data_IF_795096014386
#
_entry.id   IF_795096014386
#
_cell.length_a   1.000
_cell.length_b   1.000
_cell.length_c   1.000
_cell.angle_alpha   90.00
_cell.angle_beta   90.00
_cell.angle_gamma   90.00
#
_symmetry.space_group_name_H-M   'P 1'
#
loop_
_entity.id
_entity.type
_entity.pdbx_description
1 polymer ?
#
# COMPACT_ATOMS: atom_id res chain seq x y z
N UNK A 1 9.45 -7.72 25.05
CA UNK A 1 10.24 -7.26 23.99
C UNK A 1 9.20 -5.40 24.37
N UNK A 2 9.92 -4.75 24.28
CA UNK A 2 8.68 -3.44 23.97
C UNK A 2 8.27 -3.37 22.97
N UNK A 3 6.68 -3.48 23.04
CA UNK A 3 5.38 -3.13 21.63
C UNK A 3 6.45 -1.48 21.87
N UNK A 4 6.46 -1.29 20.35
CA UNK A 4 6.14 -0.02 19.68
C UNK A 4 5.33 0.80 20.58
N UNK A 5 5.75 1.91 21.41
CA UNK A 5 4.61 2.65 21.69
C UNK A 5 4.32 3.95 20.64
N UNK A 6 3.31 3.48 19.81
CA UNK A 6 3.05 4.01 19.08
C UNK A 6 2.37 5.52 19.78
N UNK A 7 1.46 5.21 20.56
CA UNK A 7 1.37 6.76 21.35
C UNK A 7 2.55 8.00 21.40
N UNK A 8 3.74 7.48 22.11
CA UNK A 8 4.87 7.89 22.13
C UNK A 8 5.32 8.50 20.83
N UNK A 9 5.17 7.67 19.39
CA UNK A 9 5.72 7.99 17.96
C UNK A 9 5.29 8.95 17.88
N UNK A 10 3.73 9.22 18.25
CA UNK A 10 2.32 9.92 17.47
C UNK A 10 2.67 11.65 18.53
N UNK A 11 3.06 11.27 19.88
CA UNK A 11 3.52 13.01 20.65
C UNK A 11 4.51 13.08 19.77
N UNK A 12 5.90 12.47 19.66
CA UNK A 12 6.91 12.83 18.50
C UNK A 12 6.68 13.73 17.31
N UNK A 13 5.93 13.25 16.36
CA UNK A 13 5.16 13.82 15.53
C UNK A 13 4.16 14.74 16.09
N UNK A 14 3.85 14.77 16.66
CA UNK A 14 2.90 16.25 17.30
C UNK A 14 3.49 17.44 17.66
N UNK A 15 4.72 16.81 18.34
CA UNK A 15 5.62 18.07 18.81
C UNK A 15 6.72 18.73 17.72
N UNK A 16 7.01 17.76 16.77
CA UNK A 16 7.71 18.57 15.78
C UNK A 16 6.83 19.23 14.61
N UNK A 17 5.51 19.24 15.30
CA UNK A 17 4.62 20.41 14.47
C UNK A 17 4.07 20.11 13.44
N UNK A 18 4.36 18.27 13.06
CA UNK A 18 3.27 18.45 11.74
C UNK A 18 1.94 18.28 11.96
N UNK A 19 1.26 18.52 11.13
CA UNK A 19 -0.38 18.38 10.49
C UNK A 19 -0.44 17.49 10.23
N UNK A 20 -0.35 16.47 9.54
CA UNK A 20 -0.70 15.31 8.77
C UNK A 20 0.70 14.09 8.63
N UNK A 21 -0.11 12.39 9.06
CA UNK A 21 1.41 11.68 8.84
C UNK A 21 0.97 10.95 8.60
N UNK A 22 1.48 9.58 8.81
CA UNK A 22 0.70 8.22 8.08
C UNK A 22 1.88 7.25 8.24
N UNK A 23 1.50 5.44 8.29
CA UNK A 23 2.39 4.56 8.05
C UNK A 23 2.60 4.52 6.16
N UNK A 24 3.49 3.58 6.21
CA UNK A 24 3.21 3.67 4.81
C UNK A 24 2.42 1.97 4.52
N UNK A 25 1.26 2.18 3.76
CA UNK A 25 0.54 1.35 3.93
C UNK A 25 1.04 -0.20 3.36
N UNK A 26 1.52 -0.06 2.17
CA UNK A 26 2.44 -1.23 1.29
C UNK A 26 3.21 -0.32 0.34
N UNK A 27 4.46 -1.04 0.28
CA UNK A 27 5.72 -0.95 -0.56
C UNK A 27 5.22 -1.78 -1.85
N UNK A 28 6.94 -1.48 -2.34
CA UNK A 28 6.76 -2.84 -3.59
C UNK A 28 7.14 -3.66 -3.74
N UNK A 29 7.12 -4.21 -2.27
CA UNK A 29 7.30 -5.65 -1.52
C UNK A 29 5.96 -6.71 -1.73
N UNK A 30 5.06 -6.45 -1.68
CA UNK A 30 3.46 -7.11 -1.85
C UNK A 30 3.28 -7.37 -0.69
N UNK A 31 3.91 -6.71 0.83
CA UNK A 31 3.41 -6.58 1.81
C UNK A 31 2.90 -6.08 2.57
N UNK A 32 1.03 -6.04 2.90
CA UNK A 32 0.32 -5.08 3.14
C UNK A 32 0.31 -4.67 4.68
N UNK A 33 1.34 -3.93 5.20
CA UNK A 33 0.62 -3.40 6.72
C UNK A 33 -0.50 -3.00 7.39
N UNK A 34 -1.60 -3.72 7.48
CA UNK A 34 -2.61 -3.57 7.77
C UNK A 34 -3.83 -5.30 7.56
N UNK A 35 -4.44 -4.97 8.15
CA UNK A 35 -5.21 -6.51 8.37
C UNK A 35 -6.18 -6.58 7.19
N UNK A 36 -5.25 -7.10 6.19
CA UNK A 36 -5.81 -7.18 5.05
C UNK A 36 -6.57 -8.68 4.49
N UNK A 37 -7.83 -8.32 4.27
CA UNK A 37 -9.10 -9.36 3.67
C UNK A 37 -8.18 -10.05 1.57
N UNK A 38 -8.21 -8.81 1.20
CA UNK A 38 -7.47 -9.26 -0.14
C UNK A 38 -6.41 -9.90 -0.35
N UNK A 39 -5.04 -9.02 0.05
CA UNK A 39 -3.66 -9.47 0.34
C UNK A 39 -3.16 -10.57 1.68
N UNK A 40 -3.19 -12.07 1.56
CA UNK A 40 -2.63 -12.52 2.83
C UNK A 40 -1.40 -12.32 2.98
N UNK A 41 -0.67 -12.08 2.37
CA UNK A 41 0.92 -11.08 2.87
C UNK A 41 0.54 -9.81 3.70
N UNK A 42 0.21 -10.18 4.63
CA UNK A 42 -0.06 -8.75 5.58
C UNK A 42 0.34 -9.27 7.04
N UNK A 43 0.70 -7.93 7.37
CA UNK A 43 1.24 -7.63 9.07
C UNK A 43 0.61 -8.58 10.50
N UNK A 44 -0.55 -8.72 9.62
CA UNK A 44 -1.18 -9.99 10.98
C UNK A 44 -1.23 -11.36 10.80
N UNK A 45 -0.79 -11.48 9.55
CA UNK A 45 -0.50 -12.99 9.24
C UNK A 45 0.66 -13.53 9.39
N UNK A 46 1.75 -12.34 8.98
CA UNK A 46 2.79 -12.46 9.19
C UNK A 46 3.96 -11.41 10.03
N UNK A 47 5.06 -11.60 10.58
CA UNK A 47 5.69 -10.69 11.18
C UNK A 47 5.00 -10.37 12.62
N UNK A 48 4.72 -8.83 12.64
CA UNK A 48 4.32 -8.86 13.84
C UNK A 48 3.20 -9.10 14.68
N UNK A 49 2.34 -9.84 14.10
CA UNK A 49 1.34 -10.10 13.88
C UNK A 49 0.00 -8.85 14.72
N UNK A 50 0.01 -7.79 13.89
CA UNK A 50 -0.35 -6.65 14.23
C UNK A 50 -1.09 -5.50 12.78
N UNK A 51 -2.03 -4.75 13.29
CA UNK A 51 -2.86 -4.11 12.21
C UNK A 51 -2.06 -2.58 12.25
N UNK A 52 -0.09 -2.27 11.76
CA UNK A 52 0.24 -1.72 12.07
C UNK A 52 -0.46 0.12 11.29
N UNK A 53 -1.01 -0.07 10.36
CA UNK A 53 -1.94 0.81 9.70
C UNK A 53 -2.90 1.39 10.44
N UNK A 54 -3.62 0.26 11.09
CA UNK A 54 -4.67 0.46 12.15
C UNK A 54 -4.22 1.37 13.16
N UNK A 55 -3.20 0.86 13.96
CA UNK A 55 -2.73 1.21 15.32
C UNK A 55 -2.46 2.95 14.91
N UNK A 56 -1.54 2.82 14.08
CA UNK A 56 -0.75 3.83 13.21
C UNK A 56 -1.77 5.54 13.48
N UNK A 57 -2.63 4.89 12.85
CA UNK A 57 -3.95 6.16 12.45
C UNK A 57 -4.50 6.52 13.45
N UNK A 58 -4.93 5.28 14.36
CA UNK A 58 -5.44 5.66 16.27
C UNK A 58 -4.97 6.30 16.61
N UNK A 59 -3.41 6.47 16.97
CA UNK A 59 -2.60 7.18 17.37
C UNK A 59 -2.17 8.33 17.15
N UNK A 60 -2.19 8.43 15.44
CA UNK A 60 -2.15 10.14 15.08
C UNK A 60 -3.49 10.91 15.36
N UNK A 61 -4.68 10.28 15.00
CA UNK A 61 -5.50 10.41 15.74
C UNK A 61 -6.03 11.21 17.14
N UNK A 62 -5.34 10.68 18.05
CA UNK A 62 -5.81 10.73 18.98
C UNK A 62 -4.66 12.29 19.58
N UNK A 63 -3.86 12.32 18.84
CA UNK A 63 -3.07 13.92 18.94
C UNK A 63 -3.43 14.92 17.89
N UNK A 64 -4.71 14.56 17.15
CA UNK A 64 -5.27 15.81 16.39
C UNK A 64 -4.25 15.86 15.04
N UNK A 65 -4.19 14.77 14.70
CA UNK A 65 -2.62 14.80 13.24
C UNK A 65 -3.76 14.22 12.38
N UNK A 66 -3.41 14.74 11.07
CA UNK A 66 -4.55 14.23 10.04
C UNK A 66 -3.88 12.81 9.40
N UNK A 67 -4.72 11.85 9.17
CA UNK A 67 -4.05 10.66 8.72
C UNK A 67 -4.03 10.37 7.09
N UNK A 68 -2.32 9.83 6.80
CA UNK A 68 -1.99 9.33 5.03
C UNK A 68 -1.69 8.23 5.18
N UNK A 69 -2.30 7.65 4.21
CA UNK A 69 -2.14 6.26 3.49
C UNK A 69 -1.58 6.15 2.47
N UNK A 70 -0.24 5.54 2.58
CA UNK A 70 0.68 6.01 1.49
C UNK A 70 0.63 4.52 0.66
N UNK A 71 1.16 4.13 -0.66
CA UNK A 71 0.52 3.08 -1.26
C UNK A 71 1.84 3.38 -2.54
N UNK A 72 2.55 2.13 -2.76
CA UNK A 72 3.72 2.02 -3.48
C UNK A 72 3.33 0.29 -4.57
N UNK A 73 2.23 -0.15 -4.61
CA UNK A 73 1.44 -1.49 -4.75
C UNK A 73 1.98 -1.27 -6.60
N UNK A 74 1.81 -0.27 -7.31
CA UNK A 74 1.70 0.16 -8.36
C UNK A 74 3.54 -0.29 -8.69
N UNK A 75 4.20 -0.05 -8.13
CA UNK A 75 5.86 -0.16 -8.70
C UNK A 75 5.98 -1.79 -8.18
N UNK A 76 5.22 -2.80 -7.94
CA UNK A 76 5.34 -4.20 -7.64
C UNK A 76 5.26 -5.12 -9.39
N UNK A 77 4.38 -4.66 -9.79
CA UNK A 77 4.68 -4.92 -11.46
C UNK A 77 6.00 -4.51 -12.10
N UNK A 78 6.40 -5.67 -12.46
CA UNK A 78 8.09 -5.79 -12.63
C UNK A 78 9.23 -5.05 -11.90
N UNK A 79 9.21 -5.11 -10.49
CA UNK A 79 9.77 -4.67 -9.44
C UNK A 79 11.04 -5.61 -9.62
N UNK A 80 10.47 -7.12 -9.13
CA UNK A 80 11.16 -8.27 -8.89
C UNK A 80 11.69 -8.69 -9.95
N UNK A 81 12.99 -8.68 -10.76
CA UNK A 81 13.38 -8.93 -11.96
C UNK A 81 14.86 -9.43 -11.71
N UNK A 82 15.08 -10.53 -12.50
CA UNK A 82 16.90 -11.27 -12.18
C UNK A 82 16.91 -11.57 -13.43
N UNK A 83 18.60 -11.62 -13.66
CA UNK A 83 18.96 -12.52 -15.36
C UNK A 83 18.99 -13.26 -14.78
N UNK A 84 18.91 -14.29 -13.55
CA UNK A 84 18.95 -15.23 -13.24
C UNK A 84 17.84 -15.83 -13.23
N UNK A 85 17.74 -17.26 -14.29
CA UNK A 85 16.60 -17.95 -14.47
C UNK A 85 15.84 -18.96 -13.48
N UNK A 86 16.93 -18.98 -12.37
CA UNK A 86 16.58 -19.83 -11.39
C UNK A 86 15.93 -19.44 -10.61
N UNK A 87 16.12 -18.07 -10.56
CA UNK A 87 15.78 -16.82 -9.47
C UNK A 87 14.14 -17.26 -8.45
N UNK A 88 14.05 -17.22 -7.28
CA UNK A 88 12.74 -17.39 -6.84
C UNK A 88 11.89 -16.89 -7.37
N UNK A 89 11.49 -15.14 -7.89
CA UNK A 89 11.08 -15.06 -8.52
C UNK A 89 10.15 -15.02 -9.42
N UNK A 90 11.05 -16.67 -10.33
CA UNK A 90 10.46 -16.99 -11.81
C UNK A 90 9.89 -18.46 -11.09
N UNK A 91 9.96 -18.94 -10.13
CA UNK A 91 8.67 -19.91 -8.96
C UNK A 91 7.05 -19.77 -9.22
N UNK A 92 6.45 -20.32 -9.66
CA UNK A 92 5.57 -19.75 -9.64
C UNK A 92 4.17 -20.23 -8.11
N UNK A 93 4.74 -20.58 -7.55
CA UNK A 93 4.62 -20.46 -6.16
C UNK A 93 4.34 -19.45 -5.36
N UNK A 94 5.68 -18.31 -5.95
CA UNK A 94 6.39 -17.35 -5.30
C UNK A 94 5.69 -16.03 -5.31
N UNK A 95 4.36 -16.54 -6.91
CA UNK A 95 4.04 -15.20 -7.45
C UNK A 95 3.22 -14.18 -5.99
N UNK A 96 2.36 -14.96 -5.29
CA UNK A 96 2.31 -14.19 -4.00
C UNK A 96 2.58 -12.88 -3.10
N UNK A 97 4.22 -13.40 -3.41
CA UNK A 97 5.17 -12.72 -2.71
C UNK A 97 5.75 -11.49 -3.73
N UNK A 98 6.07 -12.11 -4.82
CA UNK A 98 6.80 -11.19 -5.88
C UNK A 98 6.06 -10.39 -6.69
N UNK A 99 4.81 -10.60 -6.77
CA UNK A 99 3.96 -10.09 -7.97
C UNK A 99 3.91 -11.05 -9.13
N UNK A 100 3.93 -10.87 -10.57
CA UNK A 100 3.63 -11.42 -11.95
C UNK A 100 4.98 -11.72 -12.14
N UNK A 101 5.59 -12.64 -12.50
CA UNK A 101 7.07 -12.86 -13.22
C UNK A 101 6.93 -12.20 -14.58
N UNK A 102 7.51 -10.81 -14.95
CA UNK A 102 7.73 -10.45 -16.06
C UNK A 102 8.99 -11.25 -16.79
N UNK A 103 9.14 -11.45 -17.87
CA UNK A 103 9.64 -11.66 -18.88
C UNK A 103 10.84 -10.97 -18.79
N UNK A 104 12.43 -11.45 -19.12
CA UNK A 104 13.76 -10.86 -19.15
C UNK A 104 14.04 -9.68 -19.39
N UNK A 105 13.09 -9.97 -20.74
CA UNK A 105 13.32 -8.59 -21.67
C UNK A 105 12.60 -6.97 -21.04
N UNK A 106 11.90 -7.33 -20.35
CA UNK A 106 11.20 -6.41 -19.65
C UNK A 106 11.73 -5.87 -18.70
N UNK A 107 12.37 -4.87 -19.16
CA UNK A 107 12.57 -3.57 -18.41
C UNK A 107 12.44 -2.60 -17.40
N UNK A 108 12.02 -2.90 -16.44
CA UNK A 108 11.01 -2.25 -15.40
C UNK A 108 11.26 -0.27 -15.44
N UNK A 109 12.34 -0.17 -16.25
CA UNK A 109 11.96 1.40 -16.53
C UNK A 109 11.59 1.58 -17.88
N UNK A 110 10.74 0.19 -18.67
CA UNK A 110 10.31 0.48 -19.55
C UNK A 110 8.72 0.94 -19.04
N UNK A 111 8.10 2.38 -19.36
CA UNK A 111 6.96 2.74 -18.55
C UNK A 111 6.02 2.38 -18.97
N UNK A 112 6.17 1.20 -20.03
CA UNK A 112 4.73 1.37 -21.12
C UNK A 112 4.37 -0.31 -20.90
N UNK A 113 4.69 -0.98 -20.11
CA UNK A 113 3.74 -2.70 -20.44
C UNK A 113 2.87 -2.23 -18.97
N UNK A 114 1.56 -1.93 -19.51
CA UNK A 114 0.27 -2.10 -18.42
C UNK A 114 0.82 -3.32 -17.80
N UNK A 115 -0.21 -3.33 -16.56
CA UNK A 115 -0.35 -4.51 -15.75
C UNK A 115 -1.64 -4.89 -16.28
N UNK A 116 -1.93 -6.42 -16.09
CA UNK A 116 -3.08 -6.74 -16.61
C UNK A 116 -4.38 -6.80 -15.82
N UNK A 117 -5.09 -6.59 -15.92
CA UNK A 117 -6.70 -6.30 -15.42
C UNK A 117 -7.01 -6.97 -14.19
N UNK A 118 -6.20 -8.52 -13.47
CA UNK A 118 -6.11 -9.23 -12.49
C UNK A 118 -5.35 -8.27 -11.33
N UNK A 119 -4.14 -7.71 -12.06
CA UNK A 119 -3.26 -7.06 -10.77
C UNK A 119 -4.20 -5.51 -10.70
N UNK A 120 -4.69 -4.75 -11.95
CA UNK A 120 -5.36 -3.39 -11.49
C UNK A 120 -6.18 -3.37 -10.48
N UNK A 121 -6.74 -4.70 -10.25
CA UNK A 121 -8.00 -4.99 -9.58
C UNK A 121 -8.13 -5.46 -8.36
N UNK A 122 -6.63 -5.83 -8.18
CA UNK A 122 -6.25 -5.94 -6.74
C UNK A 122 -5.55 -4.65 -5.97
N UNK A 123 -4.95 -3.97 -7.06
CA UNK A 123 -4.34 -2.60 -6.55
C UNK A 123 -5.41 -1.90 -5.88
N UNK A 124 -6.94 -1.47 -6.96
CA UNK A 124 -8.29 -0.85 -6.09
C UNK A 124 -8.16 -1.66 -5.13
N UNK A 125 -8.70 -2.61 -5.08
CA UNK A 125 -9.67 -3.61 -4.16
C UNK A 125 -8.48 -3.04 -2.73
N UNK A 126 -7.05 -3.07 -2.74
CA UNK A 126 -6.66 -2.71 -1.73
C UNK A 126 -6.60 -1.02 -0.79
N UNK A 127 -6.63 -0.26 -2.12
CA UNK A 127 -6.61 1.24 -1.70
C UNK A 127 -8.00 1.45 -1.17
N UNK A 128 -9.30 0.64 -1.85
CA UNK A 128 -10.39 0.67 -1.21
C UNK A 128 -10.53 0.30 0.24
N UNK A 129 -10.13 -1.20 0.38
CA UNK A 129 -10.21 -1.42 1.66
C UNK A 129 -9.68 -1.04 3.04
N UNK A 130 -7.99 -0.31 2.39
CA UNK A 130 -7.77 0.72 3.23
C UNK A 130 -8.33 2.08 3.47
N UNK A 131 -9.25 3.00 2.45
CA UNK A 131 -10.28 3.51 2.77
C UNK A 131 -11.47 3.61 3.54
N UNK A 132 -12.23 1.90 3.25
CA UNK A 132 -13.00 1.66 4.42
C UNK A 132 -12.70 1.51 5.62
N UNK A 133 -11.62 0.58 5.56
CA UNK A 133 -11.17 0.78 7.51
C UNK A 133 -10.94 1.51 8.16
N UNK A 134 -9.92 2.23 7.58
CA UNK A 134 -9.31 3.36 8.53
C UNK A 134 -9.41 4.91 7.94
N UNK A 135 -10.29 5.39 6.82
CA UNK A 135 -11.01 6.36 6.66
C UNK A 135 -9.83 7.85 6.41
N UNK A 136 -8.46 7.38 6.20
CA UNK A 136 -7.47 8.27 5.11
C UNK A 136 -7.92 9.72 5.48
N UNK A 137 -7.38 10.57 6.02
CA UNK A 137 -7.79 12.12 5.32
C UNK A 137 -6.85 12.56 4.20
N UNK A 138 -5.81 11.79 3.55
CA UNK A 138 -4.95 11.51 2.58
C UNK A 138 -4.26 10.16 1.53
N UNK A 139 -4.95 9.96 0.46
CA UNK A 139 -4.16 8.77 0.34
C UNK A 139 -3.14 9.09 -0.67
N UNK A 140 -1.94 9.06 -0.36
CA UNK A 140 -0.92 9.24 -1.26
C UNK A 140 -0.55 7.90 -2.08
N UNK A 141 -0.07 8.53 -3.44
CA UNK A 141 0.51 7.17 -4.16
C UNK A 141 1.92 7.79 -4.41
N UNK A 142 3.11 6.89 -4.41
CA UNK A 142 4.30 7.42 -5.05
C UNK A 142 4.83 6.87 -6.28
N UNK A 143 4.02 8.02 -7.17
CA UNK A 143 4.43 8.26 -8.88
C UNK A 143 4.07 6.91 -9.26
N UNK A 144 4.29 6.38 -10.27
CA UNK A 144 4.16 5.18 -11.47
C UNK A 144 2.30 4.63 -11.17
N UNK A 145 1.57 5.37 -10.92
CA UNK A 145 0.26 5.24 -10.98
C UNK A 145 -0.69 5.38 -12.73
N UNK A 146 0.25 5.79 -13.42
CA UNK A 146 -0.03 6.03 -14.91
C UNK A 146 0.26 4.80 -15.67
N UNK A 147 0.48 3.12 -14.75
CA UNK A 147 0.32 2.27 -15.62
C UNK A 147 -0.57 1.18 -14.84
N UNK A 148 -1.12 1.81 -13.98
CA UNK A 148 -2.69 1.25 -13.58
C UNK A 148 -3.82 1.79 -14.75
N UNK A 149 -4.64 1.01 -15.36
CA UNK A 149 -5.58 1.45 -16.36
C UNK A 149 -6.57 2.32 -15.54
N UNK A 150 -7.09 3.30 -16.92
CA UNK A 150 -7.30 4.06 -16.20
C UNK A 150 -8.92 4.52 -15.22
N UNK A 151 -9.64 3.05 -15.49
CA UNK A 151 -11.20 2.97 -15.33
C UNK A 151 -10.80 2.45 -13.57
N UNK A 152 -9.87 1.78 -13.48
CA UNK A 152 -9.15 1.44 -12.08
C UNK A 152 -8.94 2.75 -11.17
N UNK A 153 -8.27 3.60 -11.56
CA UNK A 153 -7.94 5.10 -11.30
C UNK A 153 -9.00 5.55 -10.63
N UNK A 154 -9.77 5.68 -11.44
CA UNK A 154 -11.07 6.57 -11.63
C UNK A 154 -12.07 6.09 -10.53
N UNK A 155 -12.14 4.81 -10.38
CA UNK A 155 -13.09 3.62 -9.34
C UNK A 155 -12.77 4.21 -8.21
N UNK A 156 -11.30 4.58 -7.97
CA UNK A 156 -10.62 5.01 -6.37
C UNK A 156 -10.70 6.09 -6.35
N UNK A 157 -10.76 7.15 -7.13
CA UNK A 157 -10.83 8.27 -6.82
C UNK A 157 -12.77 8.75 -6.38
N UNK A 158 -12.99 8.00 -7.48
CA UNK A 158 -15.10 8.19 -7.21
C UNK A 158 -15.36 7.71 -5.85
N UNK A 159 -15.03 6.18 -5.17
CA UNK A 159 -15.22 6.30 -4.27
C UNK A 159 -14.73 6.84 -3.07
N UNK A 160 -13.37 7.32 -3.12
CA UNK A 160 -12.66 8.63 -2.07
C UNK A 160 -13.72 9.17 -1.55
N UNK A 161 -14.20 10.25 -3.20
CA UNK A 161 -14.53 11.08 -2.89
C UNK A 161 -15.99 11.25 -2.56
N UNK A 162 -16.44 10.76 -2.70
CA UNK A 162 -18.21 10.10 -2.60
C UNK A 162 -18.32 9.64 -1.16
N UNK A 163 -17.46 8.60 -0.22
CA UNK A 163 -17.60 8.13 0.82
C UNK A 163 -17.17 9.00 2.00
N UNK A 164 -16.22 10.04 1.84
CA UNK A 164 -15.84 10.79 2.84
C UNK A 164 -16.31 11.95 2.51
N UNK A 165 -17.10 12.23 3.87
CA UNK A 165 -17.47 13.82 3.82
C UNK A 165 -16.09 14.64 4.02
N UNK A 166 -16.30 15.63 3.27
CA UNK A 166 -15.05 16.84 3.35
C UNK A 166 -15.22 17.55 4.50
N UNK A 167 -14.97 17.48 5.35
CA UNK A 167 -14.75 18.02 6.88
C UNK A 167 -13.75 19.24 6.06
N UNK A 168 -14.35 20.33 6.27
CA UNK A 168 -13.97 21.78 6.37
C UNK A 168 -12.82 22.20 7.82
#
# INVERSE_FOLDING_TARGET
RRSSDLDQWASLVKRSGAKYAGAVSEHADNFSMWDSAVNPINSMNYGPHRDIVGECTEAFRKQGIRTVATFHHQWLWGWFMSTDNEADVYIPENEKYYGPALPLETNRYIPYRYPDEAFCKIWRDKVLEVIDKYEPDEVYFDSRTCIIQEDYRYDVAEYYYNTREIKD
#
